data_IF_180216882164
#
_entry.id   IF_180216882164
#
_cell.length_a   1.000
_cell.length_b   1.000
_cell.length_c   1.000
_cell.angle_alpha   90.00
_cell.angle_beta   90.00
_cell.angle_gamma   90.00
#
_symmetry.space_group_name_H-M   'P 1'
#
loop_
_entity.id
_entity.type
_entity.pdbx_description
1 polymer ?
#
# COMPACT_ATOMS: atom_id res chain seq x y z
N UNK A 1 17.55 -10.57 8.19
CA UNK A 1 16.75 -9.39 7.29
C UNK A 1 16.35 -10.68 5.75
N UNK A 2 14.86 -11.20 5.27
CA UNK A 2 14.92 -11.97 4.36
C UNK A 2 14.62 -10.59 2.90
N UNK A 3 14.63 -11.28 1.80
CA UNK A 3 13.77 -10.94 0.63
C UNK A 3 12.90 -10.26 0.90
N UNK A 4 12.22 -10.63 1.33
CA UNK A 4 10.47 -9.83 1.69
C UNK A 4 11.00 -8.64 2.47
N UNK A 5 11.44 -8.77 3.67
CA UNK A 5 11.67 -7.70 4.63
C UNK A 5 12.08 -6.59 4.28
N UNK A 6 13.66 -6.87 3.34
CA UNK A 6 14.19 -5.66 2.48
C UNK A 6 13.17 -4.92 1.63
N UNK A 7 12.20 -5.34 1.33
CA UNK A 7 11.26 -4.33 0.66
C UNK A 7 9.89 -3.96 1.51
N UNK A 8 10.43 -4.02 2.63
CA UNK A 8 9.17 -3.15 3.49
C UNK A 8 7.96 -4.57 4.21
N UNK A 9 7.91 -5.50 3.58
CA UNK A 9 6.77 -6.55 4.07
C UNK A 9 7.16 -7.20 5.62
N UNK A 10 6.31 -7.43 6.15
CA UNK A 10 6.49 -8.10 7.56
C UNK A 10 6.33 -9.49 6.63
N UNK A 11 7.15 -10.33 6.52
CA UNK A 11 7.05 -11.58 6.20
C UNK A 11 6.33 -12.75 6.95
N UNK A 12 6.89 -12.57 9.09
CA UNK A 12 6.45 -13.21 9.68
C UNK A 12 4.54 -13.10 9.61
N UNK A 13 4.27 -11.80 9.91
CA UNK A 13 2.75 -11.29 9.53
C UNK A 13 2.51 -12.20 8.24
N UNK A 14 2.70 -12.05 7.23
CA UNK A 14 2.42 -12.78 6.26
C UNK A 14 2.45 -13.97 6.34
N UNK A 15 3.49 -14.68 6.93
CA UNK A 15 3.06 -16.38 6.85
C UNK A 15 2.14 -16.73 7.58
N UNK A 16 1.94 -16.19 8.64
CA UNK A 16 0.48 -15.95 9.65
C UNK A 16 -0.46 -16.19 9.11
N UNK A 17 -0.85 -14.95 8.10
CA UNK A 17 -2.21 -14.76 7.60
C UNK A 17 -2.70 -15.99 6.43
N UNK A 18 -1.38 -16.64 5.82
CA UNK A 18 -1.21 -17.53 4.40
C UNK A 18 -0.88 -18.70 5.34
N UNK A 19 -0.67 -18.98 6.24
CA UNK A 19 -1.32 -20.34 7.12
C UNK A 19 0.26 -21.57 6.30
N UNK A 20 1.19 -20.82 6.47
CA UNK A 20 2.54 -20.95 6.14
C UNK A 20 2.89 -20.79 4.76
N UNK A 21 1.99 -21.34 3.97
CA UNK A 21 2.47 -21.34 2.57
C UNK A 21 2.71 -20.13 1.84
N UNK A 22 3.47 -20.24 1.62
CA UNK A 22 4.65 -18.77 0.76
C UNK A 22 3.82 -18.79 -1.01
N UNK A 23 3.91 -19.99 -1.10
CA UNK A 23 3.23 -19.96 -2.61
C UNK A 23 2.10 -19.44 -3.02
N UNK A 24 0.88 -19.74 -1.87
CA UNK A 24 -0.39 -19.42 -1.63
C UNK A 24 -0.01 -17.37 -1.40
N UNK A 25 0.77 -16.76 -0.60
CA UNK A 25 1.45 -15.67 -0.43
C UNK A 25 1.15 -15.15 -1.86
N UNK A 26 2.72 -15.76 -2.16
CA UNK A 26 3.36 -15.28 -3.85
C UNK A 26 2.11 -15.23 -5.12
N UNK A 27 1.35 -16.05 -4.63
CA UNK A 27 -0.20 -15.77 -6.18
C UNK A 27 -1.05 -14.57 -5.39
N UNK A 28 -1.20 -13.80 -3.96
CA UNK A 28 -1.76 -13.28 -3.68
C UNK A 28 -1.15 -11.71 -4.64
N UNK A 29 0.54 -12.23 -3.87
CA UNK A 29 1.30 -11.06 -4.10
C UNK A 29 1.50 -10.41 -5.44
N UNK A 30 1.19 -11.76 -5.94
CA UNK A 30 1.49 -11.22 -7.85
C UNK A 30 0.40 -10.73 -8.01
N UNK A 31 -1.21 -10.69 -7.52
CA UNK A 31 -2.26 -9.54 -8.17
C UNK A 31 -2.25 -8.37 -7.59
N UNK A 32 -1.40 -7.50 -6.59
CA UNK A 32 -1.24 -6.45 -6.01
C UNK A 32 -0.70 -5.79 -7.20
N UNK A 33 -0.36 -5.47 -8.48
CA UNK A 33 -0.45 -4.65 -9.24
C UNK A 33 -1.53 -4.22 -10.03
N UNK A 34 -2.54 -5.09 -10.02
CA UNK A 34 -3.83 -4.89 -10.69
C UNK A 34 -5.08 -4.22 -9.93
N UNK A 35 -4.53 -4.21 -8.52
CA UNK A 35 -5.53 -3.05 -7.36
C UNK A 35 -5.14 -1.87 -7.86
N UNK A 36 -6.52 -1.38 -8.35
CA UNK A 36 -6.64 0.35 -8.96
C UNK A 36 -6.24 1.28 -7.69
N UNK A 37 -6.50 0.92 -6.38
CA UNK A 37 -6.65 1.70 -5.47
C UNK A 37 -5.21 3.29 -5.21
N UNK A 38 -4.34 2.97 -6.00
CA UNK A 38 -3.18 3.55 -6.10
C UNK A 38 -3.11 4.60 -6.66
N UNK A 39 -3.90 4.28 -8.01
CA UNK A 39 -3.98 4.79 -9.68
C UNK A 39 -5.03 6.16 -9.22
N UNK A 40 -6.27 5.18 -8.36
CA UNK A 40 -7.32 5.67 -8.23
C UNK A 40 -7.00 7.28 -7.15
N UNK A 41 -6.24 7.03 -6.26
CA UNK A 41 -5.65 7.97 -4.91
C UNK A 41 -4.96 9.01 -5.70
N UNK A 42 -3.99 8.75 -6.64
CA UNK A 42 -3.43 10.06 -7.56
C UNK A 42 -4.29 10.27 -7.95
N UNK A 43 -4.85 10.16 -8.88
CA UNK A 43 -5.80 10.41 -9.25
C UNK A 43 -7.14 11.68 -8.76
N UNK A 44 -7.43 10.96 -7.57
CA UNK A 44 -8.51 12.15 -7.06
C UNK A 44 -7.94 13.42 -6.44
N UNK A 45 -6.57 12.62 -5.53
CA UNK A 45 -5.51 14.23 -5.30
C UNK A 45 -5.72 15.06 -6.19
N UNK A 46 -5.15 14.78 -7.50
CA UNK A 46 -4.95 15.78 -8.46
C UNK A 46 -5.76 16.32 -9.01
N UNK A 47 -7.27 15.91 -8.67
CA UNK A 47 -8.27 16.89 -9.06
C UNK A 47 -9.03 17.31 -7.77
N UNK A 48 -8.46 17.54 -6.00
CA UNK A 48 -8.70 17.88 -5.46
C UNK A 48 -10.08 17.24 -4.72
N UNK A 49 -10.28 16.11 -5.36
CA UNK A 49 -11.32 15.26 -5.09
C UNK A 49 -11.22 14.43 -3.44
N UNK A 50 -10.88 14.99 -2.59
CA UNK A 50 -11.24 14.26 -1.30
C UNK A 50 -11.71 13.25 -0.70
N UNK A 51 -12.96 13.10 -1.15
CA UNK A 51 -13.73 12.17 -0.96
C UNK A 51 -13.34 10.56 -1.68
N UNK A 52 -13.19 10.91 -2.96
CA UNK A 52 -12.53 9.78 -3.58
C UNK A 52 -11.05 9.13 -2.93
N UNK A 53 -10.80 10.47 -3.10
CA UNK A 53 -9.20 10.38 -2.48
C UNK A 53 -8.99 9.39 -1.12
N UNK A 54 -10.34 9.90 -0.32
CA UNK A 54 -10.45 9.04 0.98
C UNK A 54 -10.65 7.53 0.65
N UNK A 55 -11.71 7.29 -0.39
CA UNK A 55 -12.26 6.21 -0.44
C UNK A 55 -10.82 5.32 -1.01
N UNK A 56 -10.50 5.58 -2.14
CA UNK A 56 -9.20 4.91 -3.09
C UNK A 56 -8.26 4.77 -1.70
N UNK A 57 -7.63 5.76 -0.46
CA UNK A 57 -6.83 5.25 0.20
C UNK A 57 -7.14 4.49 1.13
N UNK A 58 -8.42 4.26 1.65
CA UNK A 58 -9.19 3.02 2.71
C UNK A 58 -9.10 2.02 1.95
N UNK A 59 -9.45 1.63 0.54
CA UNK A 59 -9.57 0.47 -0.32
C UNK A 59 -7.88 0.07 -0.37
N UNK A 60 -7.04 0.85 -0.36
CA UNK A 60 -5.66 0.49 -0.47
C UNK A 60 -4.66 0.52 0.43
N UNK A 61 -5.17 1.14 1.85
CA UNK A 61 -5.14 0.46 3.59
C UNK A 61 -5.60 -1.13 3.55
N UNK A 62 -6.80 -1.44 2.96
CA UNK A 62 -7.09 -2.52 3.44
C UNK A 62 -6.08 -4.08 2.66
N UNK A 63 -5.72 -3.36 1.27
CA UNK A 63 -4.97 -4.17 0.32
C UNK A 63 -3.32 -4.68 0.96
N UNK A 64 -2.85 -3.34 1.37
CA UNK A 64 -1.75 -3.23 1.82
C UNK A 64 -1.58 -4.27 3.26
N UNK A 65 -2.91 -3.96 4.00
CA UNK A 65 -2.75 -4.40 5.25
C UNK A 65 -3.21 -5.93 5.31
N UNK A 66 -3.57 -6.30 4.54
CA UNK A 66 -3.79 -7.68 4.31
C UNK A 66 -2.76 -8.64 3.49
N UNK A 67 -1.96 -8.07 2.96
CA UNK A 67 -0.55 -8.64 1.96
C UNK A 67 0.31 -8.17 3.14
N UNK A 68 0.51 -7.83 4.22
CA UNK A 68 1.58 -7.43 5.48
C UNK A 68 2.65 -6.75 4.59
N UNK A 69 2.09 -5.55 3.62
CA UNK A 69 2.85 -4.67 3.04
C UNK A 69 3.31 -3.33 4.03
N UNK A 70 3.99 -3.69 5.02
CA UNK A 70 4.02 -2.96 6.59
C UNK A 70 4.59 -1.61 6.41
N UNK A 71 5.20 -1.22 5.37
CA UNK A 71 5.82 0.14 5.15
C UNK A 71 4.92 0.86 4.54
N UNK A 72 4.64 0.23 3.54
CA UNK A 72 3.05 0.95 2.31
C UNK A 72 1.94 1.79 3.25
N UNK A 73 1.72 0.16 4.04
CA UNK A 73 0.54 0.11 5.06
C UNK A 73 0.81 1.34 5.97
N UNK A 74 1.76 1.64 6.48
CA UNK A 74 1.90 2.42 7.71
C UNK A 74 1.87 3.90 6.98
N UNK A 75 2.53 4.18 5.83
CA UNK A 75 2.34 5.63 4.97
C UNK A 75 1.12 5.50 4.82
N UNK A 76 -0.07 4.69 3.96
CA UNK A 76 -1.46 4.98 3.78
C UNK A 76 -2.07 5.28 4.58
N UNK A 77 -1.99 4.13 5.83
CA UNK A 77 -2.60 4.87 7.67
C UNK A 77 -2.49 6.49 7.76
N UNK A 78 -1.49 6.84 7.38
CA UNK A 78 -0.84 8.55 8.16
C UNK A 78 -1.90 9.33 7.12
N UNK A 79 -1.90 9.03 5.39
CA UNK A 79 -2.71 9.84 4.61
C UNK A 79 -3.98 9.61 4.95
N UNK A 80 -4.77 8.34 5.13
CA UNK A 80 -5.62 8.43 5.43
C UNK A 80 -6.98 9.05 6.71
N UNK A 81 -5.83 9.08 7.90
CA UNK A 81 -6.63 9.81 8.57
C UNK A 81 -5.87 11.25 8.85
N UNK A 82 -5.38 11.86 7.78
CA UNK A 82 -5.34 13.05 7.25
C UNK A 82 -6.39 13.97 6.00
N UNK A 83 -6.77 12.75 5.53
CA UNK A 83 -8.00 12.84 4.42
C UNK A 83 -9.25 12.81 5.40
N UNK A 84 -9.14 11.90 6.47
CA UNK A 84 -10.40 12.14 6.58
C UNK A 84 -10.78 13.13 8.15
N UNK A 85 -9.75 13.82 8.72
CA UNK A 85 -10.09 15.13 9.10
C UNK A 85 -10.08 16.44 8.39
N UNK A 86 -9.84 16.36 6.92
CA UNK A 86 -9.60 17.12 5.97
C UNK A 86 -9.11 18.43 6.24
N UNK A 87 -7.60 18.18 7.33
CA UNK A 87 -6.38 19.27 7.21
C UNK A 87 -6.11 19.76 6.23
N UNK A 88 -5.15 20.87 6.34
CA UNK A 88 -4.76 21.45 5.36
C UNK A 88 -3.79 21.07 5.59
N UNK A 89 -3.24 19.93 4.59
CA UNK A 89 -1.84 19.06 4.69
C UNK A 89 -1.77 18.67 3.31
N UNK A 90 -0.02 19.18 3.30
CA UNK A 90 0.23 18.77 2.05
C UNK A 90 0.47 17.54 1.95
N UNK A 91 -0.60 17.20 0.83
CA UNK A 91 -0.61 15.85 0.59
C UNK A 91 0.47 15.28 -0.42
N UNK A 92 1.37 16.23 -1.03
CA UNK A 92 2.01 15.67 -2.03
C UNK A 92 3.50 15.32 -1.05
N UNK A 93 3.93 15.78 0.00
CA UNK A 93 4.63 15.31 0.96
C UNK A 93 4.43 14.09 1.62
N UNK A 94 3.33 13.49 1.92
CA UNK A 94 2.81 12.33 2.19
C UNK A 94 3.00 11.47 1.11
N UNK A 95 2.33 11.63 -0.13
CA UNK A 95 1.87 11.04 -1.11
C UNK A 95 3.68 10.42 -1.35
N UNK A 96 5.23 11.15 -1.77
CA UNK A 96 6.53 10.91 -1.57
C UNK A 96 6.63 9.26 -0.79
N UNK A 97 6.65 9.31 0.27
CA UNK A 97 6.90 7.82 0.98
C UNK A 97 6.20 6.26 0.63
N UNK A 98 4.77 6.97 0.34
CA UNK A 98 3.87 6.00 -0.48
C UNK A 98 4.34 5.61 -1.91
N UNK A 99 4.42 6.72 -2.93
CA UNK A 99 5.32 6.31 -4.02
C UNK A 99 6.23 5.35 -4.00
N UNK A 100 7.06 5.80 -3.39
CA UNK A 100 8.71 5.38 -2.81
C UNK A 100 8.49 4.09 -2.46
N UNK A 101 7.41 3.75 -1.52
CA UNK A 101 7.30 2.11 -1.38
C UNK A 101 6.57 1.74 -2.37
N UNK A 102 5.60 1.71 -2.65
CA UNK A 102 4.34 1.40 -4.12
C UNK A 102 5.48 0.63 -4.84
N UNK A 103 6.09 1.80 -5.60
CA UNK A 103 7.39 0.80 -6.51
C UNK A 103 7.92 0.27 -6.19
N UNK A 104 9.42 0.00 -4.92
CA UNK A 104 9.50 -0.71 -4.13
C UNK A 104 9.15 -2.27 -4.42
N UNK A 105 7.48 -2.42 -3.79
CA UNK A 105 7.08 -3.30 -3.95
C UNK A 105 6.88 -4.42 -5.25
N UNK A 106 6.47 -3.62 -6.29
CA UNK A 106 5.98 -3.78 -7.49
C UNK A 106 7.60 -4.18 -8.06
N UNK A 107 8.48 -3.48 -8.00
CA UNK A 107 9.58 -3.97 -8.49
C UNK A 107 9.89 -5.43 -7.88
N UNK A 108 9.71 -5.24 -6.53
CA UNK A 108 10.32 -6.97 -6.20
C UNK A 108 9.52 -8.10 -6.85
N UNK A 109 8.32 -7.43 -6.84
CA UNK A 109 7.27 -8.49 -7.66
C UNK A 109 7.42 -9.00 -8.77
N UNK A 110 8.00 -7.79 -9.79
CA UNK A 110 8.39 -8.31 -11.39
C UNK A 110 10.16 -9.52 -10.67
N UNK A 111 10.46 -9.84 -9.81
CA UNK A 111 11.72 -10.67 -9.20
C UNK A 111 11.03 -12.11 -8.88
N UNK A 112 10.03 -11.98 -8.44
CA UNK A 112 9.29 -13.11 -7.86
C UNK A 112 8.77 -14.05 -9.29
#
# INVERSE_FOLDING_TARGET
MNKYEQHGINYQEAMNRFFQDEDLYVSFLKKFPNDPSYNELIHALNKHDFVHAFEAAHKLKGVTGNLSLKTLYSNVCILVEELRCQNNTDYDRLMKPITSSYLKIIDFIHTL
#
